data_IF_471611413643
#
_entry.id   IF_471611413643
#
_cell.length_a   1.000
_cell.length_b   1.000
_cell.length_c   1.000
_cell.angle_alpha   90.00
_cell.angle_beta   90.00
_cell.angle_gamma   90.00
#
_symmetry.space_group_name_H-M   'P 1'
#
loop_
_entity.id
_entity.type
_entity.pdbx_description
1 polymer ?
#
# COMPACT_ATOMS: atom_id res chain seq x y z
N UNK A 1 41.16 -11.78 -21.39
CA UNK A 1 41.73 -10.34 -20.87
C UNK A 1 41.26 -10.54 -19.12
N UNK A 2 42.15 -11.53 -18.17
CA UNK A 2 42.06 -11.91 -17.24
C UNK A 2 42.16 -10.41 -16.33
N UNK A 3 41.70 -9.94 -14.99
CA UNK A 3 42.49 -8.98 -13.89
C UNK A 3 41.84 -9.46 -12.70
N UNK A 4 41.91 -10.24 -12.32
CA UNK A 4 41.62 -10.38 -10.32
C UNK A 4 42.54 -9.44 -9.78
N UNK A 5 41.97 -8.94 -8.87
CA UNK A 5 42.64 -8.44 -7.74
C UNK A 5 42.67 -8.99 -6.28
N UNK A 6 43.24 -9.90 -5.83
CA UNK A 6 43.28 -9.79 -4.65
C UNK A 6 43.95 -9.01 -4.02
N UNK A 7 43.41 -8.41 -2.54
CA UNK A 7 44.13 -8.19 -1.76
C UNK A 7 43.84 -9.00 -0.52
N UNK A 8 44.94 -9.56 -0.03
CA UNK A 8 45.49 -10.22 1.38
C UNK A 8 46.09 -9.21 2.26
N UNK A 9 45.32 -8.86 3.63
CA UNK A 9 46.60 -8.24 4.82
C UNK A 9 46.15 -9.24 5.73
N UNK A 10 47.21 -9.92 6.73
CA UNK A 10 47.15 -10.57 7.60
C UNK A 10 46.60 -9.70 9.42
N UNK A 11 45.85 -10.63 9.60
CA UNK A 11 45.33 -10.65 11.17
C UNK A 11 46.73 -10.39 12.19
N UNK A 12 46.73 -9.39 13.05
CA UNK A 12 48.12 -9.00 14.08
C UNK A 12 46.92 -9.04 15.01
N UNK A 13 46.87 -9.67 16.42
CA UNK A 13 46.63 -9.67 17.39
C UNK A 13 47.08 -9.16 18.74
N UNK A 14 46.14 -8.98 19.53
CA UNK A 14 46.20 -8.27 20.64
C UNK A 14 45.68 -6.99 20.63
N UNK A 15 44.38 -6.89 21.14
CA UNK A 15 43.63 -5.25 21.94
C UNK A 15 43.40 -5.71 22.71
N UNK A 16 43.98 -5.57 24.38
CA UNK A 16 43.57 -6.21 25.80
C UNK A 16 42.87 -4.76 26.03
N UNK A 17 41.01 -5.00 25.46
CA UNK A 17 39.86 -4.26 26.22
C UNK A 17 39.94 -4.62 27.66
N UNK A 18 39.80 -3.41 28.59
CA UNK A 18 39.31 -3.50 30.14
C UNK A 18 38.33 -3.90 30.50
N UNK A 19 37.96 -4.67 31.29
CA UNK A 19 36.56 -5.23 31.61
C UNK A 19 35.54 -3.55 32.02
N UNK A 20 34.43 -3.39 32.10
CA UNK A 20 34.17 -2.21 32.28
C UNK A 20 33.30 -2.38 33.71
N UNK A 21 33.81 -1.85 34.56
CA UNK A 21 32.85 -2.07 36.03
C UNK A 21 31.82 -1.71 36.35
N UNK A 22 31.10 -2.41 36.57
CA UNK A 22 29.59 -2.90 36.91
C UNK A 22 29.28 -1.51 38.19
N UNK A 23 28.53 -0.33 37.61
CA UNK A 23 28.07 0.21 39.09
C UNK A 23 26.63 -0.56 39.30
N UNK A 24 26.14 -0.48 40.35
CA UNK A 24 24.75 -1.16 40.72
C UNK A 24 24.12 0.67 40.60
N UNK A 25 23.08 0.49 39.60
CA UNK A 25 22.11 1.69 39.48
C UNK A 25 21.16 1.36 40.83
N UNK A 26 21.60 2.88 41.43
CA UNK A 26 19.98 3.30 42.28
C UNK A 26 18.52 2.75 41.75
N UNK A 27 17.95 2.33 42.37
CA UNK A 27 16.20 2.04 42.23
C UNK A 27 15.71 3.61 42.79
N UNK A 28 15.49 4.16 41.20
CA UNK A 28 14.51 5.16 41.79
C UNK A 28 12.66 4.87 41.53
N UNK A 29 12.71 5.25 43.36
CA UNK A 29 10.95 4.90 43.42
C UNK A 29 10.38 5.80 42.57
N UNK A 30 9.60 5.80 41.24
CA UNK A 30 8.30 6.16 40.69
C UNK A 30 7.27 6.09 42.02
N UNK A 31 6.96 7.63 41.87
CA UNK A 31 6.02 7.91 42.78
C UNK A 31 4.07 7.90 42.15
N UNK A 32 2.94 7.01 42.53
CA UNK A 32 1.92 6.41 42.37
C UNK A 32 1.19 7.82 42.17
N UNK A 33 0.91 7.67 40.90
CA UNK A 33 -0.20 8.34 39.92
C UNK A 33 -1.31 7.92 40.04
N UNK A 34 -2.16 8.86 41.38
CA UNK A 34 -4.06 8.52 41.55
C UNK A 34 -4.56 9.08 40.49
N UNK A 35 -5.47 7.70 39.83
CA UNK A 35 -6.46 8.34 38.90
C UNK A 35 -7.67 8.65 39.69
N UNK A 36 -8.28 10.31 39.68
CA UNK A 36 -9.21 10.74 40.28
C UNK A 36 -10.65 9.74 39.14
N UNK A 37 -11.41 9.09 40.14
CA UNK A 37 -12.44 8.38 39.40
C UNK A 37 -13.68 9.61 39.02
N UNK A 38 -14.00 9.67 38.18
CA UNK A 38 -15.31 10.65 37.51
C UNK A 38 -16.49 9.77 37.47
N UNK A 39 -17.80 9.80 38.53
CA UNK A 39 -18.43 9.03 38.92
C UNK A 39 -19.67 9.21 37.91
N UNK A 40 -19.79 9.02 36.68
CA UNK A 40 -21.16 8.98 35.95
C UNK A 40 -22.15 8.43 36.55
N UNK A 41 -23.69 9.35 36.94
CA UNK A 41 -24.69 8.90 37.61
C UNK A 41 -25.05 7.92 36.68
N UNK A 42 -25.74 7.05 36.75
CA UNK A 42 -26.71 6.16 36.77
C UNK A 42 -28.11 6.45 37.40
N UNK A 43 -29.65 6.94 36.12
CA UNK A 43 -30.64 6.77 36.88
C UNK A 43 -31.09 5.88 35.44
N UNK A 44 -32.20 4.87 36.22
CA UNK A 44 -32.71 3.76 35.76
C UNK A 44 -34.22 4.06 35.72
N UNK A 45 -34.73 4.36 34.65
CA UNK A 45 -36.58 3.91 35.02
C UNK A 45 -36.20 2.51 34.34
N UNK A 46 -36.82 1.42 34.08
CA UNK A 46 -37.35 -0.01 33.66
C UNK A 46 -38.43 0.23 33.12
N UNK A 47 -38.98 -0.84 31.85
CA UNK A 47 -39.77 -1.66 31.92
C UNK A 47 -39.58 -2.54 30.28
N UNK A 48 -39.93 -3.45 30.85
CA UNK A 48 -39.34 -4.59 29.70
C UNK A 48 -40.44 -4.99 28.78
N UNK A 49 -40.69 -6.60 28.28
CA UNK A 49 -40.49 -6.70 27.14
C UNK A 49 -41.30 -6.97 25.84
N UNK A 50 -41.65 -6.66 24.35
CA UNK A 50 -42.07 -6.88 23.24
C UNK A 50 -41.95 -7.75 21.87
N UNK A 51 -41.65 -8.89 21.94
CA UNK A 51 -42.25 -9.39 20.73
C UNK A 51 -41.61 -8.86 19.41
N UNK A 52 -41.07 -9.94 18.43
CA UNK A 52 -40.42 -10.02 17.01
C UNK A 52 -41.75 -10.05 16.53
N UNK A 53 -41.69 -9.17 15.51
CA UNK A 53 -42.46 -9.02 14.34
C UNK A 53 -41.85 -8.44 13.29
N UNK A 54 -41.66 -9.55 12.08
CA UNK A 54 -41.78 -9.28 10.91
C UNK A 54 -40.90 -8.28 10.21
N UNK A 55 -39.71 -8.46 9.65
CA UNK A 55 -39.06 -7.65 8.72
C UNK A 55 -39.77 -7.78 6.96
N UNK A 56 -40.68 -6.84 6.61
CA UNK A 56 -41.77 -6.48 5.44
C UNK A 56 -40.49 -5.63 4.53
N UNK A 57 -40.45 -6.75 3.32
CA UNK A 57 -39.07 -6.25 2.47
C UNK A 57 -40.59 -5.22 1.58
N UNK A 58 -39.75 -4.26 1.70
CA UNK A 58 -41.10 -3.31 1.24
C UNK A 58 -40.57 -3.13 -0.53
N UNK A 59 -41.02 -3.76 -1.50
CA UNK A 59 -41.03 -3.65 -2.63
C UNK A 59 -42.07 -2.86 -3.07
N UNK A 60 -41.24 -0.97 -3.43
CA UNK A 60 -42.08 0.05 -4.10
C UNK A 60 -42.72 -0.64 -5.65
N UNK A 61 -43.86 -0.23 -5.25
CA UNK A 61 -44.96 -0.69 -6.42
C UNK A 61 -44.66 0.62 -7.18
N UNK A 62 -44.58 0.94 -8.33
CA UNK A 62 -44.90 2.06 -9.55
C UNK A 62 -46.37 2.55 -9.44
N UNK A 63 -46.55 3.12 -9.46
CA UNK A 63 -48.44 3.86 -9.69
C UNK A 63 -48.19 5.09 -10.26
N UNK A 64 -48.20 4.73 -11.71
CA UNK A 64 -48.94 6.00 -12.74
C UNK A 64 -50.42 6.41 -12.51
N UNK A 65 -50.32 7.60 -11.98
CA UNK A 65 -51.15 8.43 -12.46
C UNK A 65 -51.29 9.66 -12.14
N UNK A 66 -51.03 10.96 -13.44
CA UNK A 66 -51.26 12.22 -13.26
C UNK A 66 -51.88 13.02 -11.78
N UNK A 67 -50.58 14.03 -12.21
CA UNK A 67 -50.96 15.69 -12.43
C UNK A 67 -50.01 16.70 -12.70
N UNK A 68 -49.69 17.47 -13.55
CA UNK A 68 -48.93 18.26 -14.73
C UNK A 68 -48.07 19.21 -13.30
N UNK A 69 -46.91 19.17 -13.32
CA UNK A 69 -45.95 20.19 -13.29
C UNK A 69 -45.05 19.56 -14.14
N UNK A 70 -44.32 20.33 -14.78
CA UNK A 70 -43.34 20.14 -15.85
C UNK A 70 -42.04 20.27 -14.68
N UNK A 71 -41.70 19.35 -13.85
CA UNK A 71 -40.33 18.76 -13.15
C UNK A 71 -39.17 19.15 -14.02
N UNK A 72 -38.11 19.82 -13.70
CA UNK A 72 -36.74 19.69 -14.60
C UNK A 72 -36.30 18.44 -14.47
N UNK A 73 -36.11 17.90 -15.66
CA UNK A 73 -35.68 16.60 -15.78
C UNK A 73 -34.59 16.36 -15.00
N UNK A 74 -34.47 15.54 -14.52
CA UNK A 74 -32.66 15.50 -13.79
C UNK A 74 -31.52 14.95 -14.26
N UNK A 75 -31.01 16.58 -14.42
CA UNK A 75 -29.81 16.56 -15.25
C UNK A 75 -28.89 15.24 -15.39
N UNK A 76 -28.78 14.53 -16.84
CA UNK A 76 -28.05 13.35 -16.61
C UNK A 76 -26.80 13.81 -15.53
N UNK A 77 -26.96 12.74 -14.78
CA UNK A 77 -25.54 12.66 -13.83
C UNK A 77 -24.70 12.28 -14.26
N UNK A 78 -23.67 13.34 -14.90
CA UNK A 78 -22.98 13.04 -15.27
C UNK A 78 -21.41 12.60 -15.10
N UNK A 79 -21.15 10.94 -14.19
CA UNK A 79 -20.15 10.63 -13.94
C UNK A 79 -18.83 11.58 -14.20
N UNK A 80 -17.12 11.38 -13.89
CA UNK A 80 -16.55 11.18 -14.25
C UNK A 80 -16.42 10.24 -15.26
N UNK A 81 -15.54 9.93 -16.68
CA UNK A 81 -15.56 9.52 -17.56
C UNK A 81 -14.48 8.16 -17.13
N UNK A 82 -15.27 7.08 -16.72
CA UNK A 82 -14.96 5.55 -15.95
C UNK A 82 -13.89 4.89 -16.92
N UNK A 83 -12.87 5.98 -17.89
CA UNK A 83 -12.13 5.20 -18.16
C UNK A 83 -12.71 3.59 -19.67
N UNK A 84 -14.28 3.91 -20.05
CA UNK A 84 -14.42 2.94 -20.49
C UNK A 84 -13.79 2.38 -21.99
N UNK A 85 -13.56 1.09 -21.28
CA UNK A 85 -12.38 0.26 -22.44
C UNK A 85 -13.14 -0.40 -23.33
N UNK A 86 -13.44 -0.09 -24.74
CA UNK A 86 -14.07 -0.63 -25.32
C UNK A 86 -13.45 -1.23 -26.22
N UNK A 87 -12.91 -2.62 -26.44
CA UNK A 87 -12.09 -3.25 -27.27
C UNK A 87 -12.27 -3.36 -28.54
N UNK A 88 -13.58 -3.25 -28.80
CA UNK A 88 -14.19 -3.14 -30.45
C UNK A 88 -13.58 -1.84 -31.25
N UNK A 89 -13.74 -0.66 -30.22
CA UNK A 89 -13.27 0.67 -30.69
C UNK A 89 -11.72 0.72 -30.56
N UNK A 90 -11.07 0.21 -30.29
CA UNK A 90 -9.50 0.61 -30.22
C UNK A 90 -8.78 -0.05 -31.52
N UNK A 91 -8.01 1.30 -32.20
CA UNK A 91 -7.09 1.01 -33.17
C UNK A 91 -5.91 0.98 -33.36
N UNK A 92 -5.74 -0.32 -33.99
CA UNK A 92 -3.88 -0.59 -33.92
C UNK A 92 -3.20 0.93 -33.88
N UNK A 93 -3.65 2.06 -35.01
CA UNK A 93 -2.93 3.25 -35.44
C UNK A 93 -3.08 4.13 -33.98
N UNK A 94 -3.75 3.83 -33.04
CA UNK A 94 -3.92 5.07 -31.85
C UNK A 94 -3.07 4.35 -30.52
N UNK A 95 -2.62 3.01 -31.01
CA UNK A 95 -1.80 2.39 -29.65
C UNK A 95 -0.09 2.84 -30.56
N UNK A 96 0.24 2.40 -31.85
CA UNK A 96 0.81 3.10 -32.25
C UNK A 96 1.40 4.67 -32.52
N UNK A 97 0.25 5.68 -32.51
CA UNK A 97 0.54 6.98 -32.16
C UNK A 97 0.98 7.14 -30.63
N UNK A 98 0.75 6.48 -29.69
CA UNK A 98 0.39 6.32 -28.13
C UNK A 98 2.03 6.24 -28.10
N UNK A 99 2.61 4.75 -28.21
CA UNK A 99 4.01 4.57 -28.42
C UNK A 99 4.82 5.26 -28.60
N UNK A 100 4.67 6.04 -29.85
CA UNK A 100 5.78 7.14 -30.47
C UNK A 100 5.69 8.35 -29.86
N UNK A 101 4.40 9.08 -29.29
CA UNK A 101 4.02 10.32 -28.69
C UNK A 101 4.76 9.98 -27.42
N UNK A 102 4.45 8.70 -26.68
CA UNK A 102 5.11 8.28 -25.29
C UNK A 102 6.74 8.44 -25.48
N UNK A 103 7.33 7.24 -26.21
CA UNK A 103 8.86 7.34 -26.87
C UNK A 103 9.31 8.50 -26.64
N UNK A 104 8.22 9.82 -27.99
CA UNK A 104 9.09 10.98 -27.56
C UNK A 104 9.19 12.10 -26.54
N UNK A 105 8.07 11.74 -25.87
CA UNK A 105 7.62 12.56 -24.05
C UNK A 105 9.49 12.05 -22.99
N UNK A 106 9.41 10.43 -23.24
CA UNK A 106 10.67 10.41 -22.47
C UNK A 106 11.56 10.25 -23.09
N UNK A 107 11.89 10.72 -24.18
CA UNK A 107 13.23 10.95 -24.79
C UNK A 107 13.33 12.56 -24.27
N UNK A 108 12.57 13.40 -24.79
CA UNK A 108 12.78 14.58 -24.33
C UNK A 108 12.81 14.68 -22.51
N UNK A 109 12.25 13.77 -22.08
CA UNK A 109 12.23 14.32 -20.56
C UNK A 109 13.67 13.61 -20.30
N UNK A 110 14.05 12.60 -20.78
CA UNK A 110 15.95 12.52 -20.84
C UNK A 110 16.84 13.55 -21.20
N UNK A 111 16.85 13.68 -22.25
CA UNK A 111 17.35 14.99 -22.63
C UNK A 111 17.47 16.40 -21.83
N UNK A 112 16.18 16.56 -21.76
CA UNK A 112 16.14 18.19 -20.88
C UNK A 112 16.37 17.90 -19.83
N UNK A 113 15.93 16.68 -18.85
CA UNK A 113 16.38 16.91 -17.25
C UNK A 113 17.05 15.67 -16.76
N UNK A 114 17.16 14.35 -17.48
CA UNK A 114 18.07 13.64 -16.69
C UNK A 114 19.17 13.34 -17.03
N UNK A 115 19.50 13.52 -18.39
CA UNK A 115 20.87 13.86 -18.87
C UNK A 115 21.91 14.55 -18.10
N UNK A 116 23.05 14.17 -17.67
CA UNK A 116 23.89 14.72 -16.76
C UNK A 116 24.85 16.00 -17.28
N UNK A 117 24.75 15.93 -19.01
CA UNK A 117 25.31 16.82 -19.49
C UNK A 117 24.39 17.76 -20.36
N UNK A 118 23.36 17.51 -20.37
CA UNK A 118 22.19 18.62 -21.37
C UNK A 118 21.27 18.65 -20.41
N UNK A 119 20.83 18.18 -19.48
CA UNK A 119 19.41 18.03 -18.65
C UNK A 119 19.63 18.89 -17.17
N UNK A 120 18.76 19.53 -17.08
CA UNK A 120 18.61 20.96 -15.79
C UNK A 120 18.12 20.28 -14.60
N UNK A 121 17.66 18.58 -14.61
CA UNK A 121 17.79 18.50 -13.18
C UNK A 121 18.42 17.72 -12.39
N UNK A 122 20.25 17.90 -12.60
CA UNK A 122 20.85 18.07 -11.75
C UNK A 122 21.10 19.67 -11.20
N UNK A 123 21.12 20.58 -11.61
CA UNK A 123 21.43 21.72 -11.34
C UNK A 123 19.91 21.98 -10.33
N UNK A 124 18.82 21.84 -10.72
CA UNK A 124 17.74 22.09 -10.06
C UNK A 124 18.14 21.21 -8.80
N UNK A 125 18.66 19.47 -8.32
CA UNK A 125 19.15 19.45 -7.41
C UNK A 125 19.80 20.09 -6.40
N UNK A 126 20.92 20.51 -7.18
CA UNK A 126 22.05 21.28 -6.70
C UNK A 126 21.52 22.16 -5.88
N UNK A 127 20.39 22.94 -6.82
CA UNK A 127 19.69 24.21 -6.17
C UNK A 127 19.53 24.24 -4.52
N UNK A 128 18.44 23.57 -4.71
CA UNK A 128 17.51 22.62 -3.33
C UNK A 128 18.40 21.86 -2.61
N UNK A 129 19.25 21.18 -2.99
CA UNK A 129 20.33 20.94 -1.47
C UNK A 129 21.11 22.14 -1.30
N UNK A 130 21.33 22.96 -1.92
CA UNK A 130 22.37 24.45 -1.39
C UNK A 130 21.70 24.67 -0.28
N UNK A 131 20.01 24.65 0.05
CA UNK A 131 19.83 25.39 1.34
C UNK A 131 19.85 24.39 2.42
N UNK A 132 20.46 23.35 2.74
CA UNK A 132 20.97 22.40 3.83
C UNK A 132 22.48 21.37 3.37
N UNK A 133 23.37 21.10 4.04
CA UNK A 133 23.66 19.89 3.67
C UNK A 133 23.18 18.84 4.55
N UNK A 134 21.85 18.50 4.98
CA UNK A 134 21.20 17.55 5.07
C UNK A 134 20.12 16.85 4.00
N UNK A 135 20.69 15.96 3.61
CA UNK A 135 19.65 15.08 2.47
C UNK A 135 18.31 15.10 2.85
N UNK A 136 17.95 14.59 4.36
CA UNK A 136 16.75 14.70 5.11
C UNK A 136 15.88 15.93 4.66
N UNK A 137 16.80 16.94 4.76
CA UNK A 137 16.14 18.17 4.45
C UNK A 137 15.78 19.03 2.77
N UNK A 138 16.95 18.28 1.90
CA UNK A 138 16.93 18.16 0.60
C UNK A 138 15.66 17.72 0.01
N UNK A 139 15.71 15.96 0.22
CA UNK A 139 14.56 15.21 0.13
C UNK A 139 13.04 15.64 1.04
N UNK A 140 12.95 16.12 1.88
CA UNK A 140 11.35 16.73 2.54
C UNK A 140 11.44 18.25 1.38
N UNK A 141 12.34 19.02 1.08
CA UNK A 141 12.04 20.06 0.02
C UNK A 141 11.62 19.18 -1.45
N UNK A 142 11.83 18.47 -1.87
CA UNK A 142 11.69 17.89 -3.49
C UNK A 142 10.28 17.53 -2.96
N UNK A 143 9.92 16.87 -2.36
CA UNK A 143 8.59 16.43 -1.74
C UNK A 143 7.56 17.36 -2.02
N UNK A 144 7.97 18.29 -0.99
CA UNK A 144 7.27 19.65 -0.91
C UNK A 144 6.68 20.12 -2.07
N UNK A 145 8.13 20.50 -2.72
CA UNK A 145 8.04 21.23 -3.85
C UNK A 145 6.63 20.71 -4.92
N UNK A 146 7.45 18.58 -5.45
CA UNK A 146 6.26 18.14 -6.04
C UNK A 146 5.12 18.28 -5.73
N UNK A 147 4.72 17.78 -4.60
CA UNK A 147 3.40 17.90 -3.70
C UNK A 147 2.98 19.44 -4.16
N UNK A 148 3.42 20.70 -3.93
CA UNK A 148 2.39 21.98 -3.94
C UNK A 148 2.25 21.79 -5.68
N UNK A 149 3.12 21.67 -6.32
CA UNK A 149 3.64 21.93 -7.98
C UNK A 149 2.40 20.80 -8.88
N UNK A 150 2.10 19.50 -8.01
CA UNK A 150 1.56 18.52 -8.97
C UNK A 150 0.24 18.46 -8.39
N UNK A 151 -0.10 18.99 -7.08
CA UNK A 151 -1.79 18.96 -6.02
C UNK A 151 -2.49 20.68 -6.87
N UNK A 152 -1.13 21.35 -7.18
CA UNK A 152 -1.62 22.75 -7.56
C UNK A 152 -1.85 23.36 -8.94
N UNK A 153 -1.31 22.29 -9.99
CA UNK A 153 -1.56 21.53 -11.36
C UNK A 153 -2.76 21.14 -11.11
N UNK A 154 -3.08 20.08 -10.72
CA UNK A 154 -4.40 19.50 -10.45
C UNK A 154 -5.30 20.36 -9.84
N UNK A 155 -5.80 21.39 -8.92
CA UNK A 155 -6.38 22.13 -8.85
C UNK A 155 -6.67 23.22 -9.53
N UNK A 156 -5.91 23.65 -10.55
CA UNK A 156 -6.01 24.21 -11.34
C UNK A 156 -6.42 23.96 -12.58
N UNK A 157 -6.89 22.60 -12.85
CA UNK A 157 -7.29 22.04 -13.88
C UNK A 157 -8.24 22.83 -15.02
N UNK A 158 -9.46 23.13 -14.35
CA UNK A 158 -10.60 23.44 -14.87
C UNK A 158 -10.38 25.10 -15.72
N UNK A 159 -9.89 25.98 -14.89
CA UNK A 159 -9.14 26.82 -15.20
C UNK A 159 -8.46 26.86 -16.84
N UNK A 160 -7.33 25.81 -15.98
CA UNK A 160 -6.16 25.72 -17.24
C UNK A 160 -6.39 25.72 -18.84
N UNK A 161 -7.62 23.99 -18.23
CA UNK A 161 -8.49 23.88 -19.86
C UNK A 161 -9.08 24.61 -20.25
N UNK A 162 -9.66 24.96 -19.62
CA UNK A 162 -10.48 26.79 -20.47
C UNK A 162 -9.20 27.47 -21.25
N UNK A 163 -8.31 27.66 -20.49
CA UNK A 163 -7.42 28.96 -21.56
C UNK A 163 -6.51 28.55 -22.66
N UNK A 164 -5.98 27.05 -22.25
CA UNK A 164 -4.81 26.88 -23.23
C UNK A 164 -5.50 25.16 -23.66
N UNK A 165 -6.73 24.80 -23.37
CA UNK A 165 -7.32 23.70 -24.07
C UNK A 165 -6.85 22.49 -23.04
N UNK A 166 -7.32 21.35 -23.23
CA UNK A 166 -7.50 20.13 -22.19
C UNK A 166 -5.76 19.34 -22.71
N UNK A 167 -6.02 19.15 -24.24
CA UNK A 167 -4.64 18.64 -24.43
C UNK A 167 -3.13 19.08 -24.41
N UNK A 168 -3.01 20.23 -24.65
CA UNK A 168 -1.95 21.33 -23.85
C UNK A 168 -1.81 21.31 -22.44
N UNK A 169 -3.00 21.19 -21.28
CA UNK A 169 -2.75 21.23 -20.54
C UNK A 169 -2.56 20.00 -20.25
N UNK A 170 -2.90 18.54 -20.48
CA UNK A 170 -2.32 17.69 -19.72
C UNK A 170 -0.60 17.59 -20.19
N UNK A 171 -0.53 18.43 -21.30
CA UNK A 171 1.04 17.64 -21.78
C UNK A 171 1.74 18.58 -20.32
N UNK A 172 1.17 20.00 -20.60
CA UNK A 172 1.97 21.12 -19.25
C UNK A 172 1.80 20.41 -17.59
N UNK A 173 0.98 19.49 -17.25
CA UNK A 173 0.91 19.14 -16.21
C UNK A 173 1.43 17.92 -16.28
N UNK A 174 2.06 16.97 -17.53
CA UNK A 174 3.01 15.64 -17.08
C UNK A 174 4.33 16.66 -17.25
N UNK A 175 4.47 17.03 -18.36
CA UNK A 175 5.90 17.88 -18.56
C UNK A 175 6.55 18.86 -17.13
N UNK A 176 5.92 19.19 -16.76
CA UNK A 176 6.51 19.47 -15.01
C UNK A 176 5.83 18.25 -13.73
N UNK A 177 5.01 17.58 -14.09
CA UNK A 177 5.06 16.68 -13.04
C UNK A 177 6.19 15.55 -12.74
N UNK A 178 6.21 15.03 -14.19
CA UNK A 178 6.93 14.16 -14.46
C UNK A 178 8.60 14.56 -13.78
N UNK A 179 9.23 15.20 -14.53
CA UNK A 179 10.54 15.72 -14.01
C UNK A 179 10.86 15.65 -12.67
N UNK A 180 9.70 16.65 -12.26
CA UNK A 180 9.69 16.79 -10.21
C UNK A 180 9.53 15.39 -9.73
N UNK A 181 8.63 14.20 -10.30
CA UNK A 181 8.41 12.96 -9.84
C UNK A 181 9.58 12.11 -9.83
N UNK A 182 10.10 12.00 -10.93
CA UNK A 182 11.70 11.16 -11.06
C UNK A 182 12.75 11.68 -10.62
N UNK A 183 12.55 12.97 -10.11
CA UNK A 183 14.03 13.73 -9.41
C UNK A 183 13.97 13.27 -7.23
N UNK A 184 12.57 13.17 -7.68
CA UNK A 184 12.36 12.96 -6.23
C UNK A 184 12.53 11.47 -5.67
N UNK A 185 12.28 10.17 -7.04
CA UNK A 185 12.37 9.24 -6.68
C UNK A 185 13.72 8.53 -6.84
N UNK A 186 14.28 9.52 -7.60
CA UNK A 186 16.07 9.12 -8.29
C UNK A 186 16.72 9.88 -6.80
N UNK A 187 16.02 10.80 -6.07
CA UNK A 187 17.18 11.91 -5.15
C UNK A 187 16.83 10.52 -4.01
N UNK A 188 15.89 10.28 -3.87
CA UNK A 188 15.79 8.87 -2.70
C UNK A 188 16.55 7.80 -2.74
N UNK A 189 16.30 6.99 -3.69
CA UNK A 189 17.13 6.47 -3.93
C UNK A 189 18.65 6.19 -3.92
N UNK A 190 19.01 7.37 -4.34
CA UNK A 190 21.10 7.41 -3.93
C UNK A 190 21.36 7.99 -2.49
N UNK A 191 20.33 8.31 -1.93
CA UNK A 191 20.53 9.11 -0.72
C UNK A 191 19.29 8.00 0.62
N UNK A 192 19.37 7.09 0.18
CA UNK A 192 18.37 5.58 1.06
C UNK A 192 18.77 5.24 2.06
N UNK A 193 20.48 5.47 2.50
CA UNK A 193 21.14 4.95 3.58
C UNK A 193 21.73 6.23 3.94
N UNK A 194 21.52 7.25 3.74
CA UNK A 194 22.02 8.47 4.01
C UNK A 194 21.27 9.53 5.26
N UNK A 195 21.71 10.12 6.24
CA UNK A 195 21.19 10.58 6.88
C UNK A 195 21.11 9.56 8.64
N UNK A 196 20.37 10.18 9.51
CA UNK A 196 19.76 9.50 10.53
C UNK A 196 18.78 8.62 10.74
N UNK A 197 19.61 7.54 10.89
CA UNK A 197 18.95 5.81 11.23
C UNK A 197 18.17 6.10 12.58
N UNK A 198 16.95 6.06 12.49
CA UNK A 198 16.05 6.01 13.26
C UNK A 198 15.77 4.60 14.26
N UNK A 199 16.42 3.82 13.63
CA UNK A 199 15.88 2.31 13.70
C UNK A 199 17.61 1.24 13.37
N UNK A 200 18.63 1.02 14.15
CA UNK A 200 19.30 0.23 13.64
C UNK A 200 19.29 -1.25 14.69
N UNK A 201 18.13 -1.86 14.57
CA UNK A 201 18.25 -3.00 15.16
C UNK A 201 19.07 -4.02 15.09
N UNK A 202 20.02 -4.11 14.24
CA UNK A 202 21.22 -4.80 13.63
C UNK A 202 22.69 -5.09 14.57
N UNK A 203 22.74 -4.00 15.28
CA UNK A 203 23.78 -3.60 16.18
C UNK A 203 23.50 -3.81 17.19
N UNK A 204 22.65 -3.97 18.01
CA UNK A 204 21.65 -4.16 19.59
C UNK A 204 22.48 -5.50 19.23
N UNK A 205 23.30 -6.54 20.24
CA UNK A 205 23.73 -7.32 20.34
C UNK A 205 22.58 -8.53 20.90
N UNK A 206 21.57 -8.02 20.97
CA UNK A 206 20.21 -9.11 21.48
C UNK A 206 19.28 -9.25 20.55
N UNK A 207 19.31 -8.79 19.57
CA UNK A 207 19.18 -8.76 17.97
C UNK A 207 19.46 -9.89 17.40
N UNK A 208 19.37 -10.71 16.65
CA UNK A 208 19.92 -12.25 16.20
C UNK A 208 19.57 -11.45 15.15
N UNK A 209 20.79 -11.96 13.94
CA UNK A 209 20.88 -11.80 12.24
C UNK A 209 19.48 -12.41 11.83
N UNK A 210 18.80 -11.79 11.20
CA UNK A 210 17.61 -11.83 10.35
C UNK A 210 17.58 -13.17 9.68
N UNK A 211 16.61 -14.05 10.58
CA UNK A 211 17.42 -15.29 9.96
C UNK A 211 15.68 -15.79 9.05
N UNK A 212 15.95 -16.45 8.30
CA UNK A 212 14.73 -16.95 7.08
C UNK A 212 13.69 -17.79 7.39
N UNK A 213 13.01 -17.82 8.53
CA UNK A 213 11.95 -18.81 9.38
C UNK A 213 10.89 -19.64 8.25
N UNK A 214 11.14 -20.21 7.70
CA UNK A 214 10.02 -21.33 6.72
C UNK A 214 8.64 -22.13 8.13
N UNK A 215 8.09 -20.88 7.73
CA UNK A 215 6.78 -21.53 8.56
C UNK A 215 6.02 -21.99 8.48
N UNK A 216 5.23 -22.90 9.60
CA UNK A 216 4.69 -23.81 9.61
C UNK A 216 3.05 -23.57 10.15
N UNK A 217 3.02 -22.57 10.61
CA UNK A 217 1.78 -22.27 11.91
C UNK A 217 1.32 -20.60 11.71
N UNK A 218 0.01 -20.64 12.20
CA UNK A 218 -0.73 -19.46 11.81
C UNK A 218 -1.29 -19.88 10.74
N UNK A 219 -1.47 -18.42 9.93
CA UNK A 219 -2.02 -18.52 8.41
C UNK A 219 -0.88 -19.50 7.17
N UNK A 220 -0.26 -19.79 7.77
CA UNK A 220 1.02 -20.42 6.82
C UNK A 220 0.38 -22.00 7.11
N UNK A 221 -0.18 -22.85 8.15
CA UNK A 221 -0.92 -23.79 8.03
C UNK A 221 -1.82 -23.96 7.19
N UNK A 222 -2.68 -22.84 6.89
CA UNK A 222 -4.05 -22.79 6.16
C UNK A 222 -3.44 -23.01 4.82
N UNK A 223 -2.50 -22.43 4.78
CA UNK A 223 -2.13 -22.27 3.03
C UNK A 223 -0.44 -21.53 2.97
N UNK A 224 0.31 -22.18 2.43
CA UNK A 224 1.97 -21.60 2.48
C UNK A 224 1.50 -20.11 1.33
N UNK A 225 0.89 -19.96 0.86
CA UNK A 225 0.81 -18.69 -0.08
C UNK A 225 -0.22 -18.03 0.28
N UNK A 226 -0.67 -17.27 1.36
CA UNK A 226 -1.32 -16.65 2.06
C UNK A 226 -1.98 -15.74 1.37
N UNK A 227 -0.79 -14.73 0.67
CA UNK A 227 -1.24 -13.04 -0.47
C UNK A 227 -1.29 -13.82 -1.16
N UNK A 228 -1.30 -14.75 -1.71
CA UNK A 228 -2.07 -14.90 -2.80
C UNK A 228 -3.44 -16.03 -3.09
N UNK A 229 -3.79 -16.37 -2.15
CA UNK A 229 -5.18 -16.84 -1.29
C UNK A 229 -6.31 -15.93 -1.67
N UNK A 230 -5.54 -14.10 -0.71
CA UNK A 230 -6.13 -13.18 -0.17
C UNK A 230 -6.39 -12.47 -1.71
N UNK A 231 -5.58 -12.19 -2.35
CA UNK A 231 -6.07 -11.60 -3.30
C UNK A 231 -6.74 -12.36 -4.70
N UNK A 232 -6.65 -13.60 -4.43
CA UNK A 232 -7.66 -14.36 -5.66
C UNK A 232 -8.62 -13.99 -5.03
N UNK A 233 -9.22 -14.16 -3.82
CA UNK A 233 -10.18 -14.14 -3.21
C UNK A 233 -11.10 -12.93 -3.11
N UNK A 234 -10.02 -11.84 -3.11
CA UNK A 234 -9.86 -10.03 -3.52
C UNK A 234 -10.45 -10.30 -5.32
N UNK A 235 -10.24 -10.16 -5.90
CA UNK A 235 -10.42 -10.08 -7.31
C UNK A 235 -11.02 -10.70 -7.52
N UNK A 236 -11.80 -12.15 -7.01
CA UNK A 236 -12.92 -12.71 -7.23
C UNK A 236 -14.15 -11.58 -6.71
N UNK A 237 -13.95 -11.08 -5.50
CA UNK A 237 -15.41 -10.38 -4.80
C UNK A 237 -15.50 -9.31 -5.91
N UNK A 238 -14.29 -9.02 -6.12
CA UNK A 238 -14.29 -7.34 -7.17
C UNK A 238 -15.34 -7.51 -8.45
N UNK A 239 -14.60 -8.52 -8.87
CA UNK A 239 -15.27 -8.85 -10.22
C UNK A 239 -16.80 -9.25 -10.36
N UNK A 240 -16.92 -9.75 -9.06
CA UNK A 240 -19.15 -10.36 -8.74
C UNK A 240 -19.22 -8.91 -8.76
N UNK A 241 -18.72 -7.94 -7.70
CA UNK A 241 -19.59 -6.88 -7.01
C UNK A 241 -19.43 -5.67 -8.23
N UNK A 242 -18.24 -5.52 -9.00
CA UNK A 242 -18.09 -4.58 -10.09
C UNK A 242 -18.90 -5.04 -11.15
N UNK A 243 -18.72 -6.31 -11.70
CA UNK A 243 -19.72 -6.90 -13.07
C UNK A 243 -19.32 -6.67 -14.41
N UNK A 244 -18.05 -5.35 -14.56
CA UNK A 244 -17.61 -5.39 -16.03
C UNK A 244 -16.20 -5.80 -16.89
N UNK A 245 -16.10 -5.78 -17.59
CA UNK A 245 -15.27 -6.37 -18.84
C UNK A 245 -13.47 -6.23 -18.36
N UNK A 246 -13.69 -4.70 -17.68
CA UNK A 246 -12.43 -4.07 -17.44
C UNK A 246 -11.82 -4.39 -16.04
N UNK A 247 -12.40 -5.02 -15.17
CA UNK A 247 -12.27 -5.67 -14.00
C UNK A 247 -12.13 -6.99 -13.86
N UNK A 248 -12.78 -7.61 -14.92
CA UNK A 248 -12.52 -9.07 -15.35
C UNK A 248 -11.03 -9.13 -15.69
N UNK A 249 -10.65 -8.47 -16.57
CA UNK A 249 -9.57 -8.30 -17.61
C UNK A 249 -8.09 -8.52 -16.71
N UNK A 250 -8.41 -7.43 -15.41
CA UNK A 250 -7.98 -6.97 -14.13
C UNK A 250 -7.51 -7.82 -13.29
N UNK A 251 -8.72 -8.63 -12.96
CA UNK A 251 -8.60 -9.35 -12.38
C UNK A 251 -8.16 -10.72 -12.69
N UNK A 252 -8.40 -10.94 -13.57
CA UNK A 252 -7.64 -12.25 -14.42
C UNK A 252 -6.14 -12.37 -14.53
N UNK A 253 -5.20 -10.85 -15.18
CA UNK A 253 -3.94 -10.05 -14.89
C UNK A 253 -3.58 -10.58 -13.64
N UNK A 254 -4.37 -9.73 -12.72
CA UNK A 254 -3.34 -10.09 -11.16
C UNK A 254 -3.50 -11.65 -11.23
N UNK A 255 -4.77 -12.04 -10.95
CA UNK A 255 -4.58 -13.60 -10.49
C UNK A 255 -3.57 -14.68 -11.33
N UNK A 256 -3.19 -14.88 -12.48
CA UNK A 256 -2.15 -14.68 -13.43
C UNK A 256 -0.78 -14.50 -12.47
N UNK A 257 -0.22 -13.16 -12.57
CA UNK A 257 0.14 -12.54 -11.96
C UNK A 257 0.93 -12.93 -9.90
N UNK A 258 0.18 -13.17 -9.76
CA UNK A 258 0.57 -13.83 -8.28
C UNK A 258 0.28 -15.87 -8.28
N UNK A 259 -0.71 -16.37 -9.05
CA UNK A 259 0.21 -17.91 -9.90
C UNK A 259 1.28 -18.14 -10.28
N UNK A 260 1.95 -17.09 -10.96
CA UNK A 260 3.41 -16.65 -11.89
C UNK A 260 4.01 -17.27 -10.50
N UNK A 261 4.13 -15.94 -9.28
CA UNK A 261 4.39 -15.39 -7.99
C UNK A 261 5.12 -17.10 -7.19
N UNK A 262 3.89 -17.42 -6.79
CA UNK A 262 3.81 -18.85 -6.21
C UNK A 262 5.01 -19.64 -6.95
N UNK A 263 4.43 -20.15 -8.12
CA UNK A 263 5.79 -21.06 -8.36
C UNK A 263 7.13 -20.78 -8.48
N UNK A 264 7.48 -19.47 -8.96
CA UNK A 264 8.89 -18.21 -9.06
C UNK A 264 9.15 -18.28 -7.39
N UNK A 265 8.77 -18.16 -6.65
CA UNK A 265 8.98 -18.63 -5.25
C UNK A 265 9.44 -19.29 -4.49
N UNK A 266 8.38 -20.45 -4.75
CA UNK A 266 8.90 -21.94 -4.84
C UNK A 266 9.81 -22.52 -4.77
N UNK A 267 10.28 -21.96 -6.72
CA UNK A 267 11.07 -22.31 -6.76
C UNK A 267 12.58 -21.80 -6.32
N UNK A 268 12.77 -20.56 -6.01
CA UNK A 268 13.39 -19.75 -5.43
C UNK A 268 13.78 -20.54 -4.11
N UNK A 269 13.11 -20.87 -3.43
CA UNK A 269 13.10 -21.24 -2.29
C UNK A 269 13.71 -22.92 -1.82
N UNK A 270 13.12 -23.69 -2.85
CA UNK A 270 13.86 -24.92 -3.21
C UNK A 270 15.23 -25.12 -3.65
N UNK A 271 15.79 -23.66 -4.61
CA UNK A 271 17.28 -23.82 -5.01
C UNK A 271 18.08 -23.29 -3.49
N UNK A 272 17.86 -22.01 -2.73
CA UNK A 272 18.56 -21.66 -1.25
C UNK A 272 18.28 -23.39 -0.42
N UNK A 273 17.23 -23.45 -0.52
CA UNK A 273 17.12 -24.38 1.27
C UNK A 273 17.05 -25.60 0.87
N UNK A 274 16.95 -25.90 -0.32
CA UNK A 274 17.30 -27.44 -0.48
C UNK A 274 16.17 -28.28 0.60
N UNK A 275 15.93 -29.52 0.88
CA UNK A 275 15.92 -29.96 1.87
C UNK A 275 14.82 -29.28 2.74
N UNK A 276 15.39 -28.19 3.89
CA UNK A 276 14.34 -27.71 4.22
C UNK A 276 13.55 -27.19 3.60
N UNK A 277 13.39 -26.79 2.46
CA UNK A 277 12.13 -26.22 1.82
C UNK A 277 11.51 -27.66 1.64
N UNK A 278 12.36 -28.54 1.19
CA UNK A 278 10.72 -29.61 0.54
C UNK A 278 10.63 -30.27 1.82
N UNK A 279 11.10 -30.35 3.15
CA UNK A 279 10.55 -30.86 4.34
C UNK A 279 9.69 -30.08 4.43
N UNK A 280 9.09 -28.64 4.82
CA UNK A 280 7.97 -27.76 4.94
C UNK A 280 6.98 -27.75 3.50
N UNK A 281 7.51 -27.80 2.52
CA UNK A 281 6.20 -28.15 1.28
C UNK A 281 5.73 -29.06 1.03
N UNK A 282 6.16 -30.34 1.70
CA UNK A 282 5.63 -31.53 2.39
C UNK A 282 4.56 -31.83 3.29
N UNK A 283 4.51 -30.76 4.15
CA UNK A 283 3.77 -30.27 5.19
C UNK A 283 2.88 -29.40 4.62
N UNK A 284 2.84 -28.30 4.08
CA UNK A 284 1.96 -27.44 3.67
C UNK A 284 1.19 -27.21 2.39
N UNK A 285 0.57 -26.73 2.14
CA UNK A 285 -0.12 -26.58 0.63
C UNK A 285 -0.12 -25.32 -0.26
N UNK A 286 -0.24 -25.02 -1.12
CA UNK A 286 -0.66 -24.04 -1.62
C UNK A 286 -2.30 -23.52 -1.55
N UNK A 287 -3.15 -24.96 -1.45
CA UNK A 287 -4.56 -24.87 -2.05
C UNK A 287 -4.83 -24.77 -0.23
N UNK A 288 -5.75 -23.67 0.13
CA UNK A 288 -6.41 -24.11 1.71
C UNK A 288 -6.76 -25.26 2.42
N UNK A 289 -6.53 -25.35 3.34
CA UNK A 289 -6.78 -26.75 3.92
C UNK A 289 -6.49 -27.69 3.45
N UNK A 290 -5.79 -27.95 2.27
CA UNK A 290 -5.52 -29.09 1.93
C UNK A 290 -4.01 -29.77 2.58
N UNK A 291 -4.02 -29.42 2.81
CA UNK A 291 -2.31 -29.99 3.73
C UNK A 291 -3.16 -30.62 5.10
N UNK A 292 -4.10 -30.08 5.65
CA UNK A 292 -4.90 -30.39 6.85
C UNK A 292 -5.89 -31.55 6.98
N UNK A 293 -6.65 -31.04 5.65
CA UNK A 293 -7.50 -32.37 5.16
C UNK A 293 -6.71 -33.95 5.06
N UNK A 294 -5.56 -33.86 4.37
CA UNK A 294 -4.58 -34.84 3.90
C UNK A 294 -3.77 -35.49 5.36
N UNK A 295 -4.39 -34.80 6.39
CA UNK A 295 -3.11 -35.08 7.61
C UNK A 295 -1.50 -34.99 7.18
N UNK A 296 -1.62 -34.71 6.61
CA UNK A 296 0.05 -33.81 6.03
C UNK A 296 0.32 -32.42 7.32
N UNK A 297 -0.65 -31.69 7.33
CA UNK A 297 -0.42 -30.73 8.52
C UNK A 297 -1.15 -30.86 9.63
N UNK A 298 -0.88 -31.32 10.94
CA UNK A 298 -1.99 -31.72 12.25
C UNK A 298 -2.16 -30.19 13.27
N UNK A 299 -3.33 -30.13 13.25
CA UNK A 299 -3.81 -28.75 14.63
C UNK A 299 -3.27 -29.35 15.91
N UNK A 300 -2.36 -28.48 16.23
CA UNK A 300 -2.37 -28.74 17.95
C UNK A 300 -3.50 -28.28 18.84
N UNK A 301 -3.64 -28.88 19.78
CA UNK A 301 -4.96 -28.74 21.02
C UNK A 301 -5.13 -27.36 21.04
N UNK A 302 -4.14 -26.49 20.95
CA UNK A 302 -4.18 -24.70 21.18
C UNK A 302 -3.91 -24.18 20.07
N UNK A 303 -4.00 -24.88 18.97
CA UNK A 303 -3.88 -24.20 17.76
C UNK A 303 -4.18 -22.79 17.48
N UNK A 304 -5.77 -22.67 18.23
CA UNK A 304 -6.54 -21.11 18.12
C UNK A 304 -5.52 -19.84 18.46
N UNK A 305 -4.58 -20.50 19.29
CA UNK A 305 -3.82 -19.45 19.90
C UNK A 305 -3.21 -18.69 18.98
N UNK A 306 -2.74 -19.41 17.88
CA UNK A 306 -1.65 -18.83 16.76
C UNK A 306 -2.67 -17.86 15.90
N UNK A 307 -3.83 -17.85 16.41
CA UNK A 307 -4.77 -16.66 15.52
C UNK A 307 -5.36 -15.57 16.81
N UNK A 308 -5.59 -15.78 17.98
CA UNK A 308 -5.46 -14.81 18.93
C UNK A 308 -3.89 -14.08 18.87
N UNK A 309 -4.14 -12.91 17.60
CA UNK A 309 -3.18 -11.84 17.83
C UNK A 309 -3.27 -10.32 17.78
N UNK A 310 -3.03 -9.68 18.25
CA UNK A 310 -3.29 -8.25 18.22
C UNK A 310 -3.32 -7.70 16.87
N UNK A 311 -2.45 -8.09 15.83
CA UNK A 311 -3.12 -7.48 14.62
C UNK A 311 -4.26 -7.54 14.01
N UNK A 312 -5.10 -8.94 14.32
CA UNK A 312 -6.55 -9.04 13.87
C UNK A 312 -7.34 -8.37 14.97
N UNK A 313 -7.38 -8.59 16.14
CA UNK A 313 -8.70 -8.09 17.10
C UNK A 313 -8.21 -6.28 16.50
N UNK A 314 -6.76 -5.69 16.55
CA UNK A 314 -7.26 -4.35 15.84
C UNK A 314 -7.57 -4.23 15.09
N UNK A 315 -7.61 -4.38 13.73
CA UNK A 315 -7.93 -4.87 12.30
C UNK A 315 -9.37 -5.09 12.11
N UNK A 316 -10.03 -6.03 12.87
CA UNK A 316 -11.26 -6.10 13.10
C UNK A 316 -11.92 -4.73 14.18
N UNK A 317 -11.37 -4.46 15.21
CA UNK A 317 -12.11 -3.35 15.99
C UNK A 317 -11.71 -2.10 15.20
N UNK A 318 -10.87 -1.66 14.12
CA UNK A 318 -11.07 -0.71 13.27
C UNK A 318 -12.39 -0.74 11.87
N UNK A 319 -12.46 -2.12 11.38
CA UNK A 319 -12.98 -2.41 10.65
C UNK A 319 -14.70 -2.24 10.82
N UNK A 320 -14.81 -2.73 12.35
CA UNK A 320 -16.02 -2.76 12.77
C UNK A 320 -16.71 -0.78 13.18
N UNK A 321 -15.47 -0.22 13.68
CA UNK A 321 -15.60 0.81 14.10
C UNK A 321 -16.48 1.74 12.90
N UNK A 322 -15.13 1.82 11.55
CA UNK A 322 -15.52 2.27 10.12
C UNK A 322 -16.53 2.24 9.74
N UNK A 323 -17.03 0.65 9.94
CA UNK A 323 -18.37 0.78 9.25
C UNK A 323 -19.54 1.36 10.06
N UNK A 324 -19.75 1.64 11.27
CA UNK A 324 -20.56 2.44 12.42
C UNK A 324 -20.52 3.58 12.26
N UNK A 325 -18.82 4.20 11.71
CA UNK A 325 -18.88 5.61 11.69
C UNK A 325 -19.43 5.97 10.36
N UNK A 326 -19.47 4.87 9.17
CA UNK A 326 -20.01 5.23 7.97
C UNK A 326 -21.15 6.41 7.75
N UNK A 327 -22.37 6.35 8.36
CA UNK A 327 -23.31 7.58 8.62
C UNK A 327 -22.88 8.54 9.31
N UNK A 328 -22.08 8.61 10.30
CA UNK A 328 -21.82 9.74 10.26
C UNK A 328 -20.56 10.63 9.48
N UNK A 329 -19.67 9.84 8.80
CA UNK A 329 -18.20 10.54 7.79
C UNK A 329 -19.17 10.49 6.69
N UNK A 330 -20.69 9.92 6.08
CA UNK A 330 -21.64 10.61 4.90
C UNK A 330 -22.39 11.77 4.86
N UNK A 331 -22.30 11.75 6.58
CA UNK A 331 -23.32 13.23 6.69
C UNK A 331 -22.85 14.10 7.38
N UNK A 332 -20.96 14.34 7.43
CA UNK A 332 -20.23 15.49 7.60
C UNK A 332 -19.53 15.65 6.07
N UNK A 333 -19.81 15.03 5.47
CA UNK A 333 -19.04 15.11 4.19
C UNK A 333 -20.07 16.08 3.41
N UNK A 334 -21.45 15.45 3.57
CA UNK A 334 -22.48 16.25 2.84
C UNK A 334 -22.87 17.28 3.29
N UNK A 335 -22.20 18.13 4.51
CA UNK A 335 -22.47 19.52 4.97
C UNK A 335 -21.02 20.44 4.24
N UNK A 336 -20.17 19.85 3.87
CA UNK A 336 -19.08 20.46 3.05
C UNK A 336 -19.42 20.94 1.75
N UNK A 337 -19.49 22.20 1.51
CA UNK A 337 -20.18 22.95 0.66
C UNK A 337 -19.55 23.50 -0.79
N UNK A 338 -18.40 22.64 -0.90
CA UNK A 338 -17.35 22.74 -2.01
C UNK A 338 -17.63 21.83 -2.72
#
# INVERSE_FOLDING_TARGET
MSSSILLSHPLSPHLHLPKPKLRPSAASKLSNFELRNVALNSRSTGAAPRRLGNLVVARVAETEAERGEASPSPSPLVGEDSAEFVLSEQKVSSWVYFTVVLGVVLYVLDVVWIDNSTGFGKAFVDAVSSVSGSPEVAMLALVAIFALVHSGLASLRDAGEKLIGERAFRVLFAGVSLPLAVTTVVYFINHRYDGVQLWQLQEVAAVDKPKMHLWETGIMRITRHPQMVGQVIWCLAHTIWIGNSVTAAASVGLIAHHLFGVWNGDRRLAIRYGEAFEAVKSRTSVIPFAAILDGRQKLPEDYYKEYLRLPYISITALTLGAYFAHPLMQAASSGLHW
#
